data_IF_316375742237
#
_entry.id   IF_316375742237
#
_cell.length_a   1.000
_cell.length_b   1.000
_cell.length_c   1.000
_cell.angle_alpha   90.00
_cell.angle_beta   90.00
_cell.angle_gamma   90.00
#
_symmetry.space_group_name_H-M   'P 1'
#
loop_
_entity.id
_entity.type
_entity.pdbx_description
1 polymer ?
#
# COMPACT_ATOMS: atom_id res chain seq x y z
N UNK A 1 -12.56 3.85 -11.30
CA UNK A 1 -11.83 2.24 -10.76
C UNK A 1 -10.46 3.33 -10.65
N UNK A 2 -9.59 3.17 -9.39
CA UNK A 2 -8.39 3.74 -9.07
C UNK A 2 -7.39 2.05 -8.97
N UNK A 3 -6.28 2.59 -9.48
CA UNK A 3 -5.11 1.65 -9.44
C UNK A 3 -4.45 1.76 -8.01
N UNK A 4 -3.85 0.86 -7.38
CA UNK A 4 -3.56 1.03 -6.12
C UNK A 4 -2.07 -0.54 -6.66
N UNK A 5 -1.08 0.61 -5.73
CA UNK A 5 -0.41 -0.32 -6.14
C UNK A 5 0.46 -1.05 -4.79
N UNK A 6 0.45 -2.42 -4.51
CA UNK A 6 1.05 -2.82 -3.67
C UNK A 6 2.30 -3.56 -4.10
N UNK A 7 3.10 -3.13 -3.01
CA UNK A 7 3.92 -4.20 -2.27
C UNK A 7 4.09 -5.05 -1.09
N UNK A 8 4.48 -6.42 -1.29
CA UNK A 8 4.16 -7.28 -0.36
C UNK A 8 4.95 -8.41 -0.78
N UNK A 9 6.01 -8.98 -0.26
CA UNK A 9 6.70 -10.31 -0.43
C UNK A 9 6.41 -10.78 -0.48
N UNK A 10 5.35 -11.21 0.42
CA UNK A 10 4.70 -12.86 0.84
C UNK A 10 3.62 -12.76 -0.22
N UNK A 11 3.75 -14.19 -1.46
CA UNK A 11 2.83 -14.42 -2.27
C UNK A 11 1.19 -14.89 -2.01
N UNK A 12 1.15 -15.33 -0.86
CA UNK A 12 -0.20 -15.83 -0.76
C UNK A 12 -0.98 -14.42 0.02
N UNK A 13 -0.16 -13.94 0.74
CA UNK A 13 -0.85 -12.54 1.18
C UNK A 13 -0.91 -11.35 0.17
N UNK A 14 -0.08 -11.34 -0.64
CA UNK A 14 -0.25 -10.56 -1.57
C UNK A 14 -1.76 -10.74 -2.71
N UNK A 15 -1.42 -11.88 -2.97
CA UNK A 15 -2.58 -12.95 -3.76
C UNK A 15 -4.14 -11.78 -2.71
N UNK A 16 -4.12 -12.60 -1.38
CA UNK A 16 -5.35 -11.62 -0.82
C UNK A 16 -5.27 -10.05 -0.80
N UNK A 17 -4.55 -9.32 -0.45
CA UNK A 17 -4.45 -8.14 -0.70
C UNK A 17 -5.02 -7.79 -1.75
N UNK A 18 -4.67 -8.32 -3.10
CA UNK A 18 -5.10 -8.36 -4.37
C UNK A 18 -6.76 -8.42 -4.43
N UNK A 19 -7.05 -9.59 -3.96
CA UNK A 19 -8.98 -9.49 -3.91
C UNK A 19 -9.26 -8.71 -3.08
N UNK A 20 -8.91 -8.40 -1.92
CA UNK A 20 -9.28 -7.17 -1.13
C UNK A 20 -9.71 -5.75 -1.84
N UNK A 21 -8.53 -5.31 -2.38
CA UNK A 21 -8.51 -4.30 -3.67
C UNK A 21 -9.77 -4.53 -4.74
N UNK A 22 -10.13 -5.32 -5.22
CA UNK A 22 -10.48 -5.83 -6.39
C UNK A 22 -11.87 -5.47 -5.83
N UNK A 23 -12.01 -6.35 -4.91
CA UNK A 23 -13.78 -5.74 -3.60
C UNK A 23 -14.09 -4.15 -3.48
N UNK A 24 -13.12 -3.48 -3.61
CA UNK A 24 -13.58 -2.36 -3.39
C UNK A 24 -13.77 -1.92 -4.62
N UNK A 25 -13.68 -2.81 -5.78
CA UNK A 25 -13.85 -1.51 -7.62
C UNK A 25 -12.94 -1.23 -7.74
N UNK A 26 -11.58 -1.17 -6.81
CA UNK A 26 -10.33 -1.00 -7.62
C UNK A 26 -8.82 -1.84 -8.48
N UNK A 27 -8.25 -1.15 -8.70
CA UNK A 27 -7.23 -2.59 -9.45
C UNK A 27 -5.91 -2.42 -9.12
N UNK A 28 -5.49 -3.39 -8.65
CA UNK A 28 -3.94 -3.82 -7.52
C UNK A 28 -3.02 -4.08 -8.73
N UNK A 29 -2.42 -3.41 -8.44
CA UNK A 29 -0.56 -3.39 -10.07
C UNK A 29 0.47 -3.35 -9.00
N UNK A 30 1.21 -4.48 -9.69
CA UNK A 30 2.51 -4.22 -9.35
C UNK A 30 3.54 -3.23 -9.80
N UNK A 31 4.58 -3.08 -9.10
CA UNK A 31 5.94 -1.71 -9.45
C UNK A 31 5.81 -1.95 -11.19
N UNK A 32 6.09 -3.47 -11.45
CA UNK A 32 6.14 -3.36 -13.25
C UNK A 32 5.47 -2.75 -13.92
N UNK A 33 4.00 -2.33 -13.26
CA UNK A 33 3.18 -2.46 -13.70
C UNK A 33 2.37 -0.63 -14.42
N UNK A 34 3.29 -0.20 -14.02
CA UNK A 34 3.39 1.34 -13.78
C UNK A 34 4.17 2.10 -14.82
N UNK A 35 3.88 2.47 -15.79
CA UNK A 35 4.56 2.85 -16.80
C UNK A 35 5.02 4.09 -17.00
N UNK A 36 6.04 4.86 -17.31
CA UNK A 36 6.32 6.12 -17.44
C UNK A 36 6.44 7.31 -16.83
N UNK A 37 5.69 7.55 -15.96
CA UNK A 37 5.09 8.61 -14.91
C UNK A 37 3.55 8.33 -14.50
N UNK A 38 3.06 7.29 -14.59
CA UNK A 38 2.01 6.88 -14.05
C UNK A 38 1.65 6.44 -12.56
N UNK A 39 1.13 7.54 -11.76
CA UNK A 39 0.99 7.46 -10.44
C UNK A 39 -0.17 6.68 -10.27
N UNK A 40 0.01 5.97 -8.98
CA UNK A 40 -0.63 4.76 -8.55
C UNK A 40 -2.16 6.33 -7.36
N UNK A 41 -3.13 5.47 -7.29
CA UNK A 41 -4.19 6.56 -6.57
C UNK A 41 -3.56 5.93 -4.60
N UNK A 42 -3.12 5.13 -4.46
CA UNK A 42 -2.44 4.47 -2.98
C UNK A 42 -1.76 3.47 -2.97
N UNK A 43 -0.90 3.14 -2.09
CA UNK A 43 0.18 2.55 -2.11
C UNK A 43 0.05 1.57 -1.06
N UNK A 44 -0.10 -0.42 -0.80
CA UNK A 44 -0.34 -0.93 -0.01
C UNK A 44 1.40 -1.24 0.55
N UNK A 45 1.85 -1.26 1.07
CA UNK A 45 3.26 -1.25 1.72
C UNK A 45 3.49 -2.67 3.04
N UNK A 46 4.35 -3.43 2.59
CA UNK A 46 5.00 -3.66 3.96
C UNK A 46 6.27 -3.36 4.12
N UNK A 47 6.63 -2.25 4.94
CA UNK A 47 7.41 -1.69 5.21
C UNK A 47 8.89 -2.77 5.94
N UNK A 48 8.63 -3.65 6.43
CA UNK A 48 10.01 -4.76 6.57
C UNK A 48 10.87 -4.84 5.21
N UNK A 49 10.39 -4.69 4.12
CA UNK A 49 10.89 -5.53 2.82
C UNK A 49 11.89 -3.97 2.40
N UNK A 50 12.60 -3.80 2.80
CA UNK A 50 13.79 -3.05 2.06
C UNK A 50 13.48 -2.92 1.06
N UNK A 51 13.12 -3.33 -0.39
CA UNK A 51 12.59 -3.29 -1.35
C UNK A 51 11.71 -2.32 -1.63
N UNK A 52 10.64 -2.68 -1.07
CA UNK A 52 9.20 -1.74 -0.57
C UNK A 52 9.60 -0.43 -0.04
N UNK A 53 10.33 -0.40 1.10
CA UNK A 53 10.63 1.11 1.71
C UNK A 53 11.44 1.88 0.88
N UNK A 54 12.32 1.46 0.07
CA UNK A 54 12.93 2.16 -0.94
C UNK A 54 11.92 2.56 -2.23
N UNK A 55 11.08 1.71 -2.69
CA UNK A 55 10.59 2.08 -3.38
C UNK A 55 8.72 3.36 -3.10
N UNK A 56 8.62 3.00 -2.00
CA UNK A 56 8.01 3.95 -1.58
C UNK A 56 8.10 5.79 -1.24
N UNK A 57 9.94 5.52 -0.49
CA UNK A 57 10.12 6.81 -0.35
C UNK A 57 10.52 7.71 -1.91
N UNK A 58 10.87 7.16 -3.13
CA UNK A 58 11.01 7.60 -4.39
C UNK A 58 9.54 8.10 -4.84
N UNK A 59 8.67 7.32 -4.32
CA UNK A 59 6.95 7.80 -4.93
C UNK A 59 6.81 8.92 -3.45
N UNK A 60 7.00 8.77 -2.61
CA UNK A 60 7.09 10.01 -1.42
C UNK A 60 7.53 11.39 -2.22
N UNK A 61 8.57 11.47 -2.64
CA UNK A 61 9.51 12.27 -3.10
C UNK A 61 8.84 13.18 -4.17
N UNK A 62 8.31 12.26 -5.18
CA UNK A 62 7.16 13.00 -6.59
C UNK A 62 5.94 12.93 -6.03
N UNK A 63 4.91 12.15 -4.74
CA UNK A 63 3.87 12.12 -4.53
C UNK A 63 3.34 12.68 -3.46
N UNK A 64 3.78 13.76 -3.30
CA UNK A 64 3.97 14.48 -1.56
C UNK A 64 2.18 13.65 -0.72
N UNK A 65 1.17 13.65 -1.74
CA UNK A 65 -0.10 13.35 -0.98
C UNK A 65 -0.31 11.84 -1.62
N UNK A 66 0.11 11.27 -1.85
CA UNK A 66 0.20 9.59 -1.85
C UNK A 66 -0.45 8.95 -0.76
N UNK A 67 -1.61 8.15 -0.93
CA UNK A 67 -1.49 7.72 0.84
C UNK A 67 -0.94 6.13 0.20
N UNK A 68 -0.42 6.32 1.97
CA UNK A 68 -0.06 4.93 2.09
C UNK A 68 -0.39 3.77 3.25
N UNK A 69 -0.71 3.35 2.73
CA UNK A 69 -1.17 1.66 4.00
C UNK A 69 -0.09 0.94 4.36
N UNK A 70 0.73 1.20 4.92
CA UNK A 70 1.33 0.03 5.94
C UNK A 70 0.64 -1.39 6.34
N UNK A 71 1.40 -2.61 6.08
CA UNK A 71 0.63 -3.57 6.92
C UNK A 71 1.99 -4.55 7.37
N UNK A 72 2.32 -4.85 8.14
CA UNK A 72 3.50 -5.42 8.86
C UNK A 72 3.06 -6.18 10.07
N UNK A 73 3.53 -7.34 10.51
CA UNK A 73 3.83 -7.94 11.72
C UNK A 73 4.26 -7.26 12.58
N UNK A 74 5.19 -6.01 12.65
CA UNK A 74 5.92 -5.40 13.16
C UNK A 74 4.80 -3.68 13.57
N UNK A 75 5.50 -3.02 14.82
CA UNK A 75 4.79 -1.85 14.89
C UNK A 75 5.35 -0.63 13.74
N UNK A 76 4.95 0.46 14.03
CA UNK A 76 5.34 1.44 13.02
C UNK A 76 6.61 1.86 13.64
N UNK A 77 8.05 2.01 12.88
CA UNK A 77 8.90 2.19 13.28
C UNK A 77 9.29 3.32 12.74
N UNK A 78 10.65 4.41 12.17
CA UNK A 78 10.67 5.38 12.23
C UNK A 78 10.84 5.68 11.05
N UNK A 79 11.31 4.76 10.18
CA UNK A 79 11.38 4.63 8.74
C UNK A 79 10.10 4.71 8.10
N UNK A 80 9.18 3.66 8.69
CA UNK A 80 8.04 3.79 8.25
C UNK A 80 6.82 4.58 8.45
N UNK A 81 7.15 5.35 9.65
CA UNK A 81 6.41 6.98 10.21
C UNK A 81 7.02 7.90 9.23
N UNK A 82 8.44 8.14 8.97
CA UNK A 82 8.65 9.11 8.17
C UNK A 82 7.80 8.98 6.32
N UNK A 83 7.36 7.71 6.24
CA UNK A 83 6.66 7.98 5.01
C UNK A 83 5.41 8.71 4.80
N UNK A 84 4.90 9.07 6.46
CA UNK A 84 3.34 9.21 6.56
C UNK A 84 2.07 8.61 6.07
N UNK A 85 2.22 7.70 6.12
CA UNK A 85 0.85 6.67 6.11
C UNK A 85 -0.19 6.96 7.13
N UNK A 86 -1.32 6.59 5.99
CA UNK A 86 -2.61 6.82 6.45
C UNK A 86 -3.28 5.59 7.58
N UNK A 87 -2.72 4.81 7.05
CA UNK A 87 -3.07 3.80 8.56
C UNK A 87 -1.59 2.83 8.77
N UNK A 88 -1.60 1.99 9.44
CA UNK A 88 -0.45 1.06 10.20
C UNK A 88 -1.44 -0.23 10.39
N UNK A 89 -1.41 -1.37 9.61
CA UNK A 89 -2.35 -2.53 9.70
C UNK A 89 -1.27 -3.65 10.37
N UNK A 90 -1.63 -4.12 11.74
CA UNK A 90 -0.79 -5.48 12.08
C UNK A 90 -1.46 -6.59 11.66
N UNK A 91 -0.06 -7.67 11.12
CA UNK A 91 -0.41 -8.71 10.70
C UNK A 91 -0.77 -9.58 11.64
N UNK A 92 -2.04 -10.77 11.90
CA UNK A 92 -2.78 -11.03 10.83
C UNK A 92 -4.09 -9.77 11.40
N UNK A 93 -4.33 -9.38 10.00
CA UNK A 93 -5.13 -8.11 10.23
C UNK A 93 -6.49 -8.92 9.71
N UNK A 94 -7.77 -8.18 9.63
CA UNK A 94 -9.08 -8.59 9.15
C UNK A 94 -9.29 -8.07 7.57
N UNK A 95 -9.80 -8.86 7.23
CA UNK A 95 -10.16 -8.10 5.68
C UNK A 95 -11.09 -7.20 5.56
N UNK A 96 -12.12 -6.76 6.71
CA UNK A 96 -12.90 -5.80 6.73
C UNK A 96 -11.93 -3.99 6.88
N UNK A 97 -10.70 -4.33 8.25
CA UNK A 97 -9.77 -3.39 8.50
C UNK A 97 -9.13 -2.76 7.21
N UNK A 98 -8.95 -3.62 6.28
CA UNK A 98 -7.97 -3.62 5.07
C UNK A 98 -9.03 -2.78 3.92
N UNK A 99 -10.22 -3.32 3.81
CA UNK A 99 -11.41 -2.66 3.20
C UNK A 99 -11.55 -1.38 3.45
N UNK A 100 -11.70 -0.74 4.93
CA UNK A 100 -11.86 0.34 5.52
C UNK A 100 -10.67 1.26 5.36
N UNK A 101 -9.53 0.89 5.66
CA UNK A 101 -8.50 1.04 5.27
C UNK A 101 -8.32 1.88 3.74
N UNK A 102 -8.21 1.26 2.55
CA UNK A 102 -8.47 1.67 1.04
C UNK A 102 -9.53 2.66 0.84
N UNK A 103 -10.93 2.37 1.59
CA UNK A 103 -11.73 3.40 0.91
C UNK A 103 -11.57 4.65 1.99
N UNK A 104 -11.56 4.59 2.76
CA UNK A 104 -10.69 5.84 3.64
C UNK A 104 -9.46 6.37 2.89
N UNK A 105 -8.46 5.92 2.49
CA UNK A 105 -7.36 6.50 1.71
C UNK A 105 -7.94 6.98 0.68
N UNK A 106 -9.01 6.20 -0.23
CA UNK A 106 -9.09 6.61 -1.46
C UNK A 106 -10.31 8.43 -1.73
N UNK A 107 -11.24 8.34 -0.14
CA UNK A 107 -12.06 9.56 0.09
C UNK A 107 -10.89 10.97 0.50
N UNK A 108 -9.41 10.37 0.62
CA UNK A 108 -8.94 11.87 0.82
C UNK A 108 -8.95 12.62 -0.38
#
# INVERSE_FOLDING_TARGET
MARILISEPHPDLRVLIEAVVRRTGNEPVGRGELIGGDAPAAMILEPASADGLAAAAQLRDRLEDLPIICASIFPPTDESCALGPVAHLIKPFRLRELEAAIVSALAR
#
